data_IF_460039899962
#
_entry.id   IF_460039899962
#
_cell.length_a   1.000
_cell.length_b   1.000
_cell.length_c   1.000
_cell.angle_alpha   90.00
_cell.angle_beta   90.00
_cell.angle_gamma   90.00
#
_symmetry.space_group_name_H-M   'P 1'
#
loop_
_entity.id
_entity.type
_entity.pdbx_description
1 polymer ?
#
# COMPACT_ATOMS: atom_id res chain seq x y z
N UNK A 1 -5.38 16.46 22.92
CA UNK A 1 -4.81 16.04 22.38
C UNK A 1 -4.60 14.43 21.22
N UNK A 2 -4.37 14.46 20.19
CA UNK A 2 -4.98 13.65 19.00
C UNK A 2 -3.78 12.05 19.13
N UNK A 3 -4.25 10.80 19.15
CA UNK A 3 -3.36 10.06 18.78
C UNK A 3 -3.26 9.16 17.72
N UNK A 4 -2.63 8.85 16.56
CA UNK A 4 -2.65 8.26 15.79
C UNK A 4 -1.84 6.60 16.11
N UNK A 5 -3.16 5.89 15.28
CA UNK A 5 -3.19 4.42 15.68
C UNK A 5 -2.79 3.65 13.86
N UNK A 6 -2.27 2.68 14.18
CA UNK A 6 -2.33 2.13 12.80
C UNK A 6 -4.00 1.34 12.94
N UNK A 7 -4.66 1.63 11.63
CA UNK A 7 -5.76 1.55 11.20
C UNK A 7 -5.79 0.07 10.95
N UNK A 8 -4.26 -0.67 9.67
CA UNK A 8 -4.69 -2.17 9.46
C UNK A 8 -3.54 -1.93 8.82
N UNK A 9 -3.26 -3.42 8.21
CA UNK A 9 -1.76 -3.34 7.59
C UNK A 9 -2.37 -4.95 6.97
N UNK A 10 -1.16 -4.67 5.67
CA UNK A 10 -1.07 -6.21 5.14
C UNK A 10 0.68 -6.66 5.19
N UNK A 11 0.29 -7.74 6.01
CA UNK A 11 1.91 -8.57 6.14
C UNK A 11 2.77 -8.94 5.49
N UNK A 12 3.66 -9.04 4.87
CA UNK A 12 4.62 -10.13 3.88
C UNK A 12 3.87 -9.59 2.76
N UNK A 13 3.25 -8.79 2.04
CA UNK A 13 3.04 -9.10 0.73
C UNK A 13 4.19 -9.29 -0.47
N UNK A 14 4.09 -9.63 -1.37
CA UNK A 14 5.34 -9.55 -2.34
C UNK A 14 4.46 -8.31 -3.78
N UNK A 15 5.72 -7.85 -3.83
CA UNK A 15 5.59 -6.84 -5.27
C UNK A 15 5.33 -7.61 -6.61
N UNK A 16 4.30 -7.32 -7.05
CA UNK A 16 4.06 -8.86 -8.69
C UNK A 16 4.89 -7.70 -9.80
N UNK A 17 4.66 -6.70 -10.08
CA UNK A 17 5.10 -5.67 -11.07
C UNK A 17 6.17 -4.25 -10.59
N UNK A 18 6.85 -4.28 -11.30
CA UNK A 18 7.28 -2.21 -10.97
C UNK A 18 7.55 -1.74 -12.72
N UNK A 19 7.10 -0.80 -12.98
CA UNK A 19 7.38 -0.04 -13.78
C UNK A 19 7.72 1.54 -13.81
N UNK A 20 8.57 1.77 -14.23
CA UNK A 20 9.38 3.45 -14.22
C UNK A 20 8.29 3.96 -14.68
N UNK A 21 8.02 3.82 -15.67
CA UNK A 21 6.78 5.03 -16.66
C UNK A 21 5.67 4.52 -16.12
N UNK A 22 5.25 4.08 -14.94
CA UNK A 22 3.61 3.75 -14.69
C UNK A 22 3.25 5.33 -14.07
N UNK A 23 2.43 6.17 -14.27
CA UNK A 23 2.46 7.35 -13.48
C UNK A 23 1.29 6.78 -12.63
N UNK A 24 0.41 5.75 -12.05
CA UNK A 24 0.53 5.20 -11.50
C UNK A 24 0.63 5.39 -10.08
N UNK A 25 0.22 4.97 -8.90
CA UNK A 25 0.39 4.92 -7.15
C UNK A 25 0.79 3.45 -6.97
N UNK A 26 0.41 2.63 -5.84
CA UNK A 26 0.68 1.19 -5.54
C UNK A 26 -0.77 0.76 -5.91
N UNK A 27 -0.69 -0.17 -7.30
CA UNK A 27 -2.01 -0.82 -7.57
C UNK A 27 -2.22 -2.02 -6.79
N UNK A 28 -3.26 -2.59 -6.34
CA UNK A 28 -3.44 -3.59 -5.23
C UNK A 28 -4.73 -4.55 -5.58
N UNK A 29 -4.70 -5.37 -5.38
CA UNK A 29 -5.92 -6.87 -5.42
C UNK A 29 -6.84 -6.23 -4.92
N UNK A 30 -8.38 -6.27 -5.13
CA UNK A 30 -9.44 -6.02 -4.77
C UNK A 30 -9.37 -6.88 -3.56
N UNK A 31 -8.90 -8.43 -3.44
CA UNK A 31 -9.06 -9.36 -2.21
C UNK A 31 -8.02 -8.76 -0.64
N UNK A 32 -6.95 -7.67 -1.20
CA UNK A 32 -6.10 -7.38 -0.30
C UNK A 32 -6.61 -6.00 0.29
N UNK A 33 -7.50 -5.24 -0.79
CA UNK A 33 -8.06 -4.38 0.01
C UNK A 33 -9.33 -4.58 0.81
N UNK A 34 -10.23 -5.52 0.85
CA UNK A 34 -11.23 -5.60 1.06
C UNK A 34 -10.96 -6.63 2.68
N UNK A 35 -9.73 -7.53 2.67
CA UNK A 35 -9.00 -7.67 4.12
C UNK A 35 -8.55 -7.04 4.77
N UNK A 36 -8.04 -5.79 4.40
CA UNK A 36 -7.66 -4.49 5.39
C UNK A 36 -8.00 -3.78 5.62
N UNK A 37 -9.58 -3.55 4.69
CA UNK A 37 -10.50 -2.46 4.96
C UNK A 37 -9.92 -1.47 4.29
N UNK A 38 -9.01 -1.26 2.79
CA UNK A 38 -8.47 -0.21 2.48
C UNK A 38 -9.50 0.21 1.30
N UNK A 39 -9.75 1.56 1.13
CA UNK A 39 -10.39 1.95 -0.30
C UNK A 39 -9.14 2.91 -1.24
N UNK A 40 -10.19 2.87 -2.84
CA UNK A 40 -9.49 3.68 -3.74
C UNK A 40 -8.80 5.04 -3.14
N UNK A 41 -7.55 5.36 -3.28
CA UNK A 41 -6.96 6.60 -3.02
C UNK A 41 -6.36 6.55 -1.45
N UNK A 42 -6.43 6.13 -1.12
CA UNK A 42 -6.38 5.95 0.74
C UNK A 42 -5.00 6.20 0.53
N UNK A 43 -3.87 6.78 1.68
CA UNK A 43 -3.05 6.98 1.47
C UNK A 43 -2.28 5.62 2.57
N UNK A 44 -1.30 5.10 1.95
CA UNK A 44 -0.80 3.83 2.66
C UNK A 44 0.83 4.56 2.79
N UNK A 45 1.69 3.60 4.04
CA UNK A 45 2.59 3.35 4.34
C UNK A 45 3.33 1.82 3.73
N UNK A 46 4.16 1.83 2.94
CA UNK A 46 4.82 1.02 1.81
C UNK A 46 6.17 0.80 2.92
N UNK A 47 6.91 -0.09 3.26
CA UNK A 47 8.02 -0.94 3.85
C UNK A 47 8.41 -1.48 3.40
N UNK A 48 9.60 -1.67 2.71
CA UNK A 48 10.38 -2.68 1.37
C UNK A 48 11.03 -3.35 2.57
N UNK A 49 11.03 -4.65 2.90
CA UNK A 49 11.71 -5.45 3.57
C UNK A 49 13.22 -6.17 2.67
N UNK A 50 13.28 -6.16 1.17
CA UNK A 50 14.27 -6.57 0.80
C UNK A 50 15.01 -5.46 0.53
N UNK A 51 15.06 -3.96 0.38
CA UNK A 51 15.66 -2.97 0.40
C UNK A 51 15.83 -1.94 1.83
N UNK A 52 14.85 -1.75 2.46
CA UNK A 52 14.67 -1.16 3.57
C UNK A 52 13.82 0.39 3.33
N UNK A 53 13.65 0.28 1.46
CA UNK A 53 13.17 2.00 2.06
C UNK A 53 11.51 1.87 2.39
N UNK A 54 11.31 2.93 2.70
CA UNK A 54 10.17 3.07 3.52
C UNK A 54 9.47 4.57 2.72
N UNK A 55 8.34 4.65 1.86
CA UNK A 55 7.56 6.08 1.49
C UNK A 55 6.45 5.78 1.64
N UNK A 56 5.61 6.52 1.33
CA UNK A 56 4.35 7.23 1.10
C UNK A 56 3.22 7.43 0.18
N UNK A 57 2.28 6.57 -0.36
CA UNK A 57 1.43 6.51 -1.23
C UNK A 57 0.22 6.32 -1.69
N UNK A 58 -0.37 5.79 -2.43
CA UNK A 58 -1.94 6.04 -2.32
C UNK A 58 -2.28 4.53 -3.15
N UNK A 59 -3.46 4.25 -2.99
CA UNK A 59 -3.83 2.44 -3.39
C UNK A 59 -4.77 2.99 -4.74
N UNK A 60 -4.50 2.15 -5.73
CA UNK A 60 -5.13 2.31 -6.73
C UNK A 60 -5.71 0.32 -6.90
N UNK A 61 -6.68 0.99 -7.08
CA UNK A 61 -7.81 -0.55 -7.44
C UNK A 61 -7.20 -1.06 -9.13
N UNK A 62 -6.62 -2.52 -8.61
CA UNK A 62 -6.20 -3.16 -9.73
C UNK A 62 -5.49 -4.71 -9.76
#
# INVERSE_FOLDING_TARGET
MWRKFLRSKLHTVRVTAKNLEYEGSLTLDPRFMIAAGLEPFETVWVYNLENGERFETYIIKG
#
